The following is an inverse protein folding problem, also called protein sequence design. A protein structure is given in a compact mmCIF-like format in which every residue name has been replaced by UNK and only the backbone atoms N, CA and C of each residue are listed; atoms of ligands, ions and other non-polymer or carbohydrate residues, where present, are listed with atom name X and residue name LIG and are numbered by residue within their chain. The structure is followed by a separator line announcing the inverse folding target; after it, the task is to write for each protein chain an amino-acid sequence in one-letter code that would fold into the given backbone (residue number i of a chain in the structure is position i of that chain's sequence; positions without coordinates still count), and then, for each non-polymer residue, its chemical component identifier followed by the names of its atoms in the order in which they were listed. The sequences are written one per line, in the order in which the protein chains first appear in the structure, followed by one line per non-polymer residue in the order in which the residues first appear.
data_IF_193304673649
#
_entry.id   IF_193304673649
#
_cell.length_a   1.000
_cell.length_b   1.000
_cell.length_c   1.000
_cell.angle_alpha   90.00
_cell.angle_beta   90.00
_cell.angle_gamma   90.00
#
_symmetry.space_group_name_H-M   'P 1'
#
loop_
_entity.id
_entity.type
_entity.pdbx_description
1 polymer ?
#
# COMPACT_ATOMS: atom_id res chain seq x y z
N UNK A 1 -5.19 3.59 -6.06
CA UNK A 1 -6.40 2.06 -5.66
C UNK A 1 -5.12 2.04 -4.51
N UNK A 2 -5.68 1.15 -3.47
CA UNK A 2 -5.43 0.71 -2.47
C UNK A 2 -5.41 -0.40 -1.83
N UNK A 3 -4.54 -1.29 -1.19
CA UNK A 3 -4.47 -2.55 -0.92
C UNK A 3 -3.70 -2.79 0.56
N UNK A 4 -4.18 -3.51 1.39
CA UNK A 4 -4.07 -3.75 2.70
C UNK A 4 -3.36 -5.25 2.96
N UNK A 5 -2.78 -5.90 3.58
CA UNK A 5 -2.84 -7.04 3.84
C UNK A 5 -2.50 -7.20 5.32
N UNK A 6 -2.34 -8.30 6.40
CA UNK A 6 -1.86 -8.13 7.61
C UNK A 6 -1.98 -9.49 8.12
N UNK A 7 -1.27 -9.87 9.33
CA UNK A 7 -1.04 -10.99 10.17
C UNK A 7 -1.40 -10.03 11.38
N UNK A 8 -1.71 -11.10 12.44
CA UNK A 8 -2.03 -10.73 13.38
C UNK A 8 -0.84 -9.88 14.16
N UNK A 9 0.06 -9.05 14.44
CA UNK A 9 0.80 -8.52 14.54
C UNK A 9 1.64 -7.43 13.36
N UNK A 10 1.55 -7.91 12.00
CA UNK A 10 2.18 -6.80 10.98
C UNK A 10 1.01 -6.68 10.23
N UNK A 11 1.42 -5.32 9.30
CA UNK A 11 0.78 -4.72 8.43
C UNK A 11 1.97 -4.67 6.97
N UNK A 12 0.74 -4.62 6.05
CA UNK A 12 1.15 -4.09 4.65
C UNK A 12 0.50 -3.48 3.93
N UNK A 13 0.69 -2.10 3.51
CA UNK A 13 -0.22 -0.66 2.54
C UNK A 13 0.48 -0.31 1.79
N UNK A 14 0.15 -0.73 0.36
CA UNK A 14 0.14 -0.37 -0.32
C UNK A 14 -0.89 0.67 -1.34
N UNK A 15 -0.13 1.27 -1.69
CA UNK A 15 -1.74 2.38 -2.42
C UNK A 15 -0.80 3.15 -3.77
N UNK A 16 -1.72 2.59 -5.02
CA UNK A 16 -1.19 3.25 -5.79
C UNK A 16 -1.71 4.01 -6.26
N UNK A 17 -1.16 5.18 -7.48
CA UNK A 17 -2.08 6.29 -7.29
C UNK A 17 -1.31 6.92 -8.76
N UNK A 18 -1.88 8.01 -9.53
CA UNK A 18 -1.28 8.97 -10.50
C UNK A 18 -1.15 10.02 -9.88
N UNK A 19 0.14 10.83 -9.47
CA UNK A 19 0.19 12.02 -9.12
C UNK A 19 -0.27 13.24 -10.24
N UNK A 20 -0.41 14.63 -9.46
CA UNK A 20 -0.61 15.64 -10.88
C UNK A 20 0.03 15.86 -11.66
N UNK A 21 1.48 15.13 -12.22
CA UNK A 21 2.13 15.64 -13.02
C UNK A 21 1.70 14.27 -14.06
N UNK A 22 0.84 13.15 -13.38
CA UNK A 22 0.62 11.95 -14.91
C UNK A 22 1.10 11.10 -14.55
N UNK A 23 2.41 10.83 -13.58
CA UNK A 23 3.46 9.59 -12.80
C UNK A 23 2.81 8.95 -11.85
N UNK A 24 3.08 8.04 -12.34
CA UNK A 24 2.61 6.61 -11.38
C UNK A 24 3.72 6.10 -10.32
N UNK A 25 2.56 6.38 -9.38
CA UNK A 25 3.36 6.44 -7.55
C UNK A 25 3.05 4.87 -7.01
N UNK A 26 3.97 4.20 -6.69
CA UNK A 26 3.78 2.96 -5.88
C UNK A 26 4.58 3.19 -4.47
N UNK A 27 3.75 3.38 -3.23
CA UNK A 27 3.80 3.72 -1.98
C UNK A 27 3.42 2.27 -1.10
N UNK A 28 4.46 2.05 -0.37
CA UNK A 28 4.09 0.90 0.52
C UNK A 28 4.50 1.36 1.91
N UNK A 29 4.02 1.04 2.33
CA UNK A 29 3.81 0.73 4.05
C UNK A 29 3.95 -0.68 4.93
N UNK A 30 4.98 -0.50 5.86
CA UNK A 30 4.46 -1.47 6.46
C UNK A 30 4.54 -1.32 7.72
N UNK A 31 4.47 -2.47 9.02
CA UNK A 31 4.78 -1.80 10.44
C UNK A 31 4.22 -3.07 11.14
N UNK A 32 4.62 -2.93 12.39
CA UNK A 32 4.23 -3.59 13.52
C UNK A 32 2.63 -3.22 14.21
N UNK A 33 1.51 -3.68 14.14
CA UNK A 33 0.28 -3.29 14.39
C UNK A 33 -0.07 -2.89 16.33
N UNK A 34 -0.26 -1.85 16.14
CA UNK A 34 -0.40 -1.06 17.31
C UNK A 34 1.11 -0.61 18.15
N UNK A 35 2.05 -0.41 17.26
CA UNK A 35 3.15 0.56 17.69
C UNK A 35 3.75 1.21 16.46
N UNK A 36 4.67 2.12 16.81
CA UNK A 36 5.46 2.95 15.97
C UNK A 36 6.61 2.31 14.84
N UNK A 37 6.98 1.07 14.98
CA UNK A 37 7.58 0.47 13.80
C UNK A 37 7.30 -0.05 12.69
N UNK A 38 7.86 0.67 11.69
CA UNK A 38 7.31 0.22 10.79
C UNK A 38 8.52 1.36 9.55
N UNK A 39 8.29 1.27 8.28
CA UNK A 39 8.14 2.42 6.85
C UNK A 39 7.61 2.41 6.01
N UNK A 40 8.05 3.67 5.26
CA UNK A 40 7.40 4.02 4.23
C UNK A 40 8.52 4.33 3.42
N UNK A 41 8.05 3.57 2.14
CA UNK A 41 8.75 3.93 0.72
C UNK A 41 7.72 4.23 -0.70
N UNK A 42 8.07 5.15 -1.57
CA UNK A 42 7.49 5.75 -2.54
C UNK A 42 8.41 4.90 -4.06
N UNK A 43 8.10 4.63 -4.66
CA UNK A 43 8.67 4.35 -6.23
C UNK A 43 7.78 5.03 -7.22
N UNK A 44 8.26 5.45 -8.18
CA UNK A 44 7.87 5.88 -9.30
C UNK A 44 7.61 4.87 -10.13
N UNK A 45 6.96 4.62 -10.85
CA UNK A 45 6.77 3.61 -12.10
C UNK A 45 6.66 3.89 -13.40
N UNK A 46 7.04 3.59 -14.41
CA UNK A 46 7.11 3.92 -15.59
C UNK A 46 5.85 4.25 -16.31
N UNK A 47 5.17 3.35 -15.92
CA UNK A 47 3.44 3.23 -16.31
C UNK A 47 2.46 2.83 -15.31
N UNK A 48 0.93 2.61 -15.32
CA UNK A 48 0.34 1.80 -14.77
C UNK A 48 0.65 0.31 -14.75
N UNK A 49 1.09 -0.13 -16.06
CA UNK A 49 1.05 -2.01 -16.10
C UNK A 49 2.53 -1.83 -15.17
N UNK A 50 3.67 -1.11 -15.40
CA UNK A 50 4.45 -1.60 -14.30
C UNK A 50 4.42 -1.30 -12.78
N UNK A 51 3.69 -0.40 -12.34
CA UNK A 51 3.05 -0.27 -10.73
C UNK A 51 2.23 -1.42 -10.68
N UNK A 52 0.78 -1.81 -11.63
CA UNK A 52 0.24 -3.57 -10.82
C UNK A 52 1.12 -4.96 -11.27
N UNK A 53 2.45 -4.86 -11.86
CA UNK A 53 3.44 -5.73 -11.82
C UNK A 53 3.78 -6.09 -10.40
N UNK A 54 4.32 -4.62 -10.06
CA UNK A 54 4.81 -4.84 -8.92
C UNK A 54 3.72 -5.08 -7.37
N UNK A 55 2.79 -4.83 -7.66
CA UNK A 55 1.32 -5.19 -6.76
C UNK A 55 1.28 -6.67 -6.90
N UNK A 56 1.42 -7.12 -7.95
CA UNK A 56 1.16 -8.59 -8.29
C UNK A 56 2.46 -9.53 -7.31
N UNK A 57 3.77 -9.07 -7.50
CA UNK A 57 4.54 -9.36 -7.09
C UNK A 57 4.65 -9.46 -5.50
N UNK A 58 4.00 -8.07 -4.89
CA UNK A 58 4.00 -7.98 -3.50
C UNK A 58 3.15 -8.87 -3.31
N UNK A 59 2.08 -8.94 -4.02
CA UNK A 59 0.83 -9.88 -3.10
C UNK A 59 1.11 -11.54 -3.08
N UNK A 60 2.09 -11.72 -4.15
CA UNK A 60 2.50 -13.05 -3.91
C UNK A 60 3.64 -13.39 -2.81
N UNK A 61 4.34 -12.48 -2.76
CA UNK A 61 5.23 -12.30 -1.53
C UNK A 61 4.37 -12.54 0.02
N UNK A 62 3.59 -11.53 -0.42
CA UNK A 62 2.63 -11.47 1.15
C UNK A 62 1.99 -12.74 1.34
N UNK A 63 1.29 -13.16 0.24
CA UNK A 63 0.54 -14.44 0.24
C UNK A 63 1.65 -15.99 1.11
N UNK A 64 2.64 -15.82 0.40
CA UNK A 64 3.54 -16.71 0.66
C UNK A 64 4.36 -16.93 2.39
N UNK A 65 4.36 -15.59 2.56
CA UNK A 65 4.67 -14.99 4.51
C UNK A 65 3.65 -15.18 5.06
N UNK A 66 2.07 -15.54 4.59
CA UNK A 66 1.11 -15.48 5.66
C UNK A 66 0.03 -14.43 5.81
N UNK A 67 0.41 -13.81 5.08
CA UNK A 67 -0.28 -12.41 5.21
C UNK A 67 -1.61 -12.89 4.55
N UNK A 68 -2.72 -11.88 5.12
CA UNK A 68 -4.08 -12.46 4.65
C UNK A 68 -4.54 -10.97 3.95
N UNK A 69 -4.70 -10.88 2.82
CA UNK A 69 -5.37 -9.57 2.06
C UNK A 69 -6.76 -9.26 2.83
N UNK A 70 -6.98 -7.93 3.69
CA UNK A 70 -8.03 -7.12 4.39
C UNK A 70 -8.43 -6.41 3.41
N UNK A 71 -8.10 -5.64 2.85
CA UNK A 71 -9.07 -4.95 1.69
C UNK A 71 -7.91 -4.40 0.74
N UNK A 72 -8.95 -4.60 -0.29
CA UNK A 72 -8.78 -4.16 -1.56
C UNK A 72 -9.94 -2.84 -2.23
N UNK A 73 -9.38 -1.45 -2.44
CA UNK A 73 -10.42 -0.60 -2.91
C UNK A 73 -9.77 0.51 -3.57
N UNK A 74 -10.77 1.26 -4.47
CA UNK A 74 -10.14 2.35 -5.37
C UNK A 74 -10.12 3.39 -4.27
N UNK A 75 -9.36 4.27 -4.75
CA UNK A 75 -8.85 5.48 -4.18
C UNK A 75 -9.91 6.65 -3.77
N UNK A 76 -11.31 6.13 -4.69
CA UNK A 76 -12.33 7.10 -4.35
C UNK A 76 -13.42 6.73 -3.81
N UNK A 77 -13.27 5.63 -3.41
CA UNK A 77 -13.86 4.73 -2.05
C UNK A 77 -14.14 5.42 -0.51
N UNK A 78 -15.15 5.24 -0.07
CA UNK A 78 -14.97 5.90 1.34
C UNK A 78 -13.95 4.92 2.27
N UNK A 79 -13.46 3.65 2.02
CA UNK A 79 -12.55 2.44 2.32
C UNK A 79 -11.32 2.79 2.07
N UNK A 80 -11.26 3.25 1.12
CA UNK A 80 -9.81 3.47 0.35
C UNK A 80 -9.36 5.20 1.09
N UNK A 81 -10.22 6.35 1.08
CA UNK A 81 -9.92 6.99 1.60
C UNK A 81 -9.56 7.07 2.83
N UNK A 82 -10.33 6.05 3.65
CA UNK A 82 -9.33 6.42 5.14
C UNK A 82 -8.50 5.70 5.22
N UNK A 83 -7.96 4.58 4.23
CA UNK A 83 -6.64 3.96 4.40
C UNK A 83 -5.38 4.75 3.48
N UNK A 84 -5.75 5.60 3.05
CA UNK A 84 -4.52 6.77 2.34
C UNK A 84 -5.04 7.53 3.01
N UNK A 85 -5.65 8.20 3.91
CA UNK A 85 -5.61 8.73 5.12
C UNK A 85 -4.63 8.47 6.12
N UNK A 86 -4.82 6.92 6.45
CA UNK A 86 -3.98 6.42 7.84
C UNK A 86 -2.23 6.32 7.17
N UNK A 87 -2.27 6.19 5.60
CA UNK A 87 -0.75 6.31 4.84
C UNK A 87 -0.20 7.39 5.24
N UNK A 88 -0.79 8.49 5.11
CA UNK A 88 -0.37 9.89 4.76
C UNK A 88 0.26 10.15 6.40
N UNK A 89 -0.45 9.81 7.39
CA UNK A 89 0.30 9.67 8.70
C UNK A 89 1.08 9.21 9.10
N UNK A 90 1.90 7.95 8.32
CA UNK A 90 2.83 7.88 8.31
C UNK A 90 3.79 8.31 7.50
N UNK A 91 3.82 9.11 7.01
CA UNK A 91 4.71 9.54 5.88
C UNK A 91 5.34 10.79 6.75
N UNK A 92 4.55 11.47 7.54
CA UNK A 92 4.74 12.99 8.19
C UNK A 92 5.60 12.19 9.84
N UNK A 93 5.94 10.89 10.27
CA UNK A 93 6.52 10.37 11.25
C UNK A 93 7.98 10.61 11.29
#
# INVERSE_FOLDING_TARGET
MIVRWETDHDYVLIHVHQDMFGDWIFSRAWGQIGTQFGGLKHQLADDHAQAMMWLDDEATIQASRGFHKVLEADDHSPEGQDAVKQLSLLDSA
#
